data_IF_179144728104
#
_entry.id   IF_179144728104
#
_cell.length_a   1.000
_cell.length_b   1.000
_cell.length_c   1.000
_cell.angle_alpha   90.00
_cell.angle_beta   90.00
_cell.angle_gamma   90.00
#
_symmetry.space_group_name_H-M   'P 1'
#
loop_
_entity.id
_entity.type
_entity.pdbx_description
1 polymer ?
#
# COMPACT_ATOMS: atom_id res chain seq x y z
N UNK A 1 7.84 19.94 6.93
CA UNK A 1 8.25 18.86 6.43
C UNK A 1 9.30 18.24 8.46
N UNK A 2 8.78 17.67 8.57
CA UNK A 2 9.67 17.38 10.29
C UNK A 2 10.79 16.27 10.15
N UNK A 3 11.28 15.85 9.05
CA UNK A 3 11.87 14.81 9.13
C UNK A 3 10.59 13.04 9.18
N UNK A 4 9.50 13.25 9.43
CA UNK A 4 8.68 12.12 9.11
C UNK A 4 8.86 11.39 7.44
N UNK A 5 8.78 10.67 7.36
CA UNK A 5 8.53 9.86 6.07
C UNK A 5 7.14 9.96 5.72
N UNK A 6 6.46 10.75 5.14
CA UNK A 6 5.21 10.69 4.37
C UNK A 6 5.07 9.05 3.61
N UNK A 7 5.98 8.40 3.15
CA UNK A 7 5.43 6.99 2.71
C UNK A 7 5.51 6.18 3.75
N UNK A 8 5.98 6.36 4.98
CA UNK A 8 5.53 5.33 6.39
C UNK A 8 4.19 5.95 7.17
N UNK A 9 3.42 7.21 6.41
CA UNK A 9 2.77 7.44 7.16
C UNK A 9 1.01 7.62 6.58
N UNK A 10 1.03 6.29 5.74
CA UNK A 10 -0.39 6.19 5.26
C UNK A 10 -1.48 5.08 6.18
N UNK A 11 -0.62 4.90 7.44
CA UNK A 11 -0.95 3.67 8.17
C UNK A 11 -1.80 4.86 9.43
N UNK A 12 -0.37 5.54 9.82
CA UNK A 12 -0.60 5.74 11.01
C UNK A 12 -1.51 7.54 11.06
N UNK A 13 -1.42 7.83 9.60
CA UNK A 13 -2.12 9.52 9.19
C UNK A 13 -1.49 10.47 10.57
N UNK A 14 -0.48 10.48 11.06
CA UNK A 14 -0.30 11.87 11.71
C UNK A 14 0.00 13.29 11.16
N UNK A 15 0.74 13.34 10.04
CA UNK A 15 1.11 14.50 8.62
C UNK A 15 -0.66 15.26 8.23
N UNK A 16 -0.74 16.74 8.72
CA UNK A 16 -1.80 16.76 7.55
C UNK A 16 -2.03 16.22 6.43
N UNK A 17 -0.83 16.34 4.95
CA UNK A 17 -0.39 15.94 3.81
C UNK A 17 -1.15 14.18 4.44
N UNK A 18 -0.96 13.37 4.70
CA UNK A 18 -1.76 12.37 5.27
C UNK A 18 -2.99 11.92 5.08
N UNK A 19 -3.31 12.88 6.19
CA UNK A 19 -4.81 13.18 6.65
C UNK A 19 -5.71 13.39 5.14
N UNK A 20 -5.08 14.57 4.60
CA UNK A 20 -5.54 14.71 2.94
C UNK A 20 -5.85 13.52 2.16
N UNK A 21 -4.57 12.97 2.26
CA UNK A 21 -4.46 11.74 1.02
C UNK A 21 -5.16 10.60 1.13
N UNK A 22 -5.06 10.40 2.73
CA UNK A 22 -6.38 9.38 3.19
C UNK A 22 -8.00 9.49 3.42
N UNK A 23 -8.00 10.52 3.36
CA UNK A 23 -9.49 11.31 3.07
C UNK A 23 -9.58 10.67 1.25
N UNK A 24 -8.96 11.58 0.68
CA UNK A 24 -9.25 11.09 -1.13
C UNK A 24 -9.42 9.80 -1.28
N UNK A 25 -8.29 9.39 -0.83
CA UNK A 25 -8.32 7.76 -1.32
C UNK A 25 -9.39 6.92 -0.83
N UNK A 26 -9.76 6.94 0.81
CA UNK A 26 -11.28 6.47 0.91
C UNK A 26 -12.30 6.53 0.94
N UNK A 27 -12.18 8.29 0.57
CA UNK A 27 -13.93 8.70 -0.66
C UNK A 27 -13.66 7.76 -1.98
N UNK A 28 -12.56 7.68 -2.79
CA UNK A 28 -12.76 7.09 -4.11
C UNK A 28 -12.39 5.95 -4.20
N UNK A 29 -11.56 5.17 -3.52
CA UNK A 29 -11.02 3.75 -3.60
C UNK A 29 -10.90 3.20 -5.08
N UNK A 30 -9.70 3.88 -5.53
CA UNK A 30 -9.20 3.52 -6.48
C UNK A 30 -8.86 1.77 -6.62
N UNK A 31 -8.80 1.41 -8.17
CA UNK A 31 -8.54 0.21 -8.19
C UNK A 31 -6.96 -0.34 -8.67
N UNK A 32 -6.43 0.71 -8.87
CA UNK A 32 -4.79 0.69 -8.68
C UNK A 32 -4.54 2.35 -8.52
N UNK A 33 -3.34 2.37 -7.38
CA UNK A 33 -2.73 3.37 -7.01
C UNK A 33 -0.95 3.43 -7.18
N UNK A 34 -0.50 3.81 -8.42
CA UNK A 34 1.26 4.18 -8.21
C UNK A 34 1.79 4.87 -7.64
N UNK A 35 3.04 4.80 -6.50
CA UNK A 35 3.38 4.98 -5.98
C UNK A 35 5.11 5.58 -6.67
N UNK A 36 5.36 6.59 -7.37
CA UNK A 36 6.77 7.01 -7.99
C UNK A 36 7.75 8.10 -7.29
N UNK A 37 8.91 6.99 -7.01
CA UNK A 37 9.68 7.28 -6.76
C UNK A 37 11.01 7.04 -7.35
N UNK A 38 12.29 7.81 -6.67
CA UNK A 38 13.45 7.27 -7.10
C UNK A 38 14.43 7.09 -6.36
N UNK A 39 15.44 5.93 -7.01
CA UNK A 39 16.56 5.61 -5.94
C UNK A 39 17.49 5.74 -6.73
N UNK A 40 18.93 4.72 -6.21
CA UNK A 40 20.43 5.26 -6.37
C UNK A 40 20.21 5.14 -7.68
N UNK A 41 21.67 6.02 -8.36
CA UNK A 41 21.85 6.41 -9.76
C UNK A 41 22.39 5.29 -10.51
N UNK A 42 22.95 4.23 -10.00
CA UNK A 42 23.47 3.24 -10.22
C UNK A 42 22.21 1.90 -10.99
N UNK A 43 21.36 2.48 -10.46
CA UNK A 43 19.77 1.07 -10.71
C UNK A 43 19.47 1.75 -11.83
N UNK A 44 18.47 0.95 -12.50
CA UNK A 44 18.00 1.16 -13.49
C UNK A 44 16.34 1.57 -13.34
N UNK A 45 15.40 0.64 -13.30
CA UNK A 45 13.91 0.70 -12.99
C UNK A 45 13.17 -0.31 -12.34
N UNK A 46 12.86 0.10 -11.46
CA UNK A 46 11.90 -0.90 -10.82
C UNK A 46 10.26 -0.81 -10.86
N UNK A 47 9.53 -1.60 -10.84
CA UNK A 47 8.26 -2.08 -10.91
C UNK A 47 7.76 -3.00 -10.26
N UNK A 48 6.79 -3.50 -8.84
CA UNK A 48 6.52 -4.79 -8.07
C UNK A 48 5.61 -5.39 -9.53
N UNK A 49 5.67 -6.47 -9.30
CA UNK A 49 5.92 -7.53 -7.97
C UNK A 49 7.22 -7.25 -7.03
N UNK A 50 7.58 -7.28 -5.79
CA UNK A 50 8.49 -7.38 -5.11
C UNK A 50 9.42 -8.83 -4.93
N UNK A 51 9.54 -9.09 -3.89
CA UNK A 51 10.27 -10.33 -3.27
C UNK A 51 8.58 -11.11 -3.15
N UNK A 52 8.30 -12.10 -3.23
CA UNK A 52 6.91 -13.39 -3.19
C UNK A 52 7.34 -13.71 -1.50
N UNK A 53 8.28 -13.66 -1.39
CA UNK A 53 8.38 -14.35 0.22
C UNK A 53 8.20 -12.84 1.17
N UNK A 54 8.32 -11.64 0.71
CA UNK A 54 8.09 -10.65 1.63
C UNK A 54 6.46 -9.54 1.75
N UNK A 55 6.23 -10.55 0.93
CA UNK A 55 3.91 -10.15 0.72
C UNK A 55 3.78 -10.30 2.52
N UNK A 56 2.95 -9.43 2.71
CA UNK A 56 1.74 -9.22 4.17
C UNK A 56 0.85 -10.43 3.77
N UNK A 57 0.82 -11.28 4.45
CA UNK A 57 -0.16 -12.63 4.56
C UNK A 57 -2.06 -12.40 4.58
N UNK A 58 -1.75 -10.84 5.29
CA UNK A 58 -3.35 -10.37 5.12
C UNK A 58 -3.51 -10.18 3.24
N UNK A 59 -2.61 -9.96 2.50
CA UNK A 59 -2.75 -9.33 0.90
C UNK A 59 -3.15 -10.91 0.38
N UNK A 60 -4.33 -11.12 -0.67
CA UNK A 60 -4.69 -12.14 -1.04
C UNK A 60 -3.76 -13.02 -2.29
N UNK A 61 -3.29 -13.87 -2.49
CA UNK A 61 -2.81 -14.30 -3.75
C UNK A 61 -3.39 -13.57 -5.43
N UNK A 62 -4.72 -13.81 -5.28
CA UNK A 62 -5.31 -12.47 -6.12
C UNK A 62 -4.30 -11.39 -6.25
N UNK A 63 -4.50 -10.93 -5.47
CA UNK A 63 -3.79 -9.26 -5.43
C UNK A 63 -2.46 -9.45 -6.13
N UNK A 64 -1.33 -10.19 -5.36
CA UNK A 64 -0.25 -10.69 -6.50
C UNK A 64 -0.25 -11.24 -7.87
N UNK A 65 -1.14 -11.85 -7.93
CA UNK A 65 -1.36 -12.39 -9.67
C UNK A 65 -1.96 -11.36 -10.30
N UNK A 66 -2.66 -10.37 -9.89
CA UNK A 66 -3.12 -9.08 -10.83
C UNK A 66 -2.18 -8.67 -10.71
N UNK A 67 -1.22 -7.83 -9.84
CA UNK A 67 -0.17 -7.25 -9.54
C UNK A 67 1.14 -7.82 -11.20
N UNK A 68 0.64 -9.03 -10.58
CA UNK A 68 1.79 -9.57 -12.02
C UNK A 68 1.51 -9.68 -13.27
N UNK A 69 0.02 -9.46 -13.49
CA UNK A 69 -0.50 -8.77 -14.76
C UNK A 69 -0.25 -7.70 -15.21
N UNK A 70 -0.71 -6.83 -14.18
CA UNK A 70 -0.67 -5.57 -14.65
C UNK A 70 1.14 -5.29 -14.66
N UNK A 71 2.01 -5.81 -13.99
CA UNK A 71 3.49 -5.51 -13.87
C UNK A 71 4.10 -6.30 -16.18
N UNK A 72 2.87 -6.93 -16.89
CA UNK A 72 3.57 -7.18 -18.05
C UNK A 72 3.47 -6.09 -18.69
N UNK A 73 2.76 -5.33 -18.76
CA UNK A 73 2.36 -4.19 -19.69
C UNK A 73 3.37 -2.91 -19.35
N UNK A 74 3.38 -2.90 -17.95
CA UNK A 74 4.83 -2.50 -17.75
C UNK A 74 6.03 -2.41 -18.69
N UNK A 75 6.51 -4.03 -18.49
CA UNK A 75 7.58 -4.76 -18.97
C UNK A 75 7.69 -4.07 -20.79
N UNK A 76 6.60 -4.37 -20.84
CA UNK A 76 6.51 -4.13 -22.79
C UNK A 76 6.25 -3.03 -22.99
N UNK A 77 5.91 -1.68 -21.95
CA UNK A 77 6.32 -0.08 -22.79
C UNK A 77 7.59 -0.08 -22.35
N UNK A 78 8.26 -0.56 -21.44
CA UNK A 78 9.41 -0.29 -21.00
C UNK A 78 10.59 -0.86 -22.04
N UNK A 79 10.07 -1.88 -22.73
CA UNK A 79 10.91 -2.89 -23.85
C UNK A 79 10.79 -1.78 -25.40
N UNK A 80 9.78 -1.31 -25.48
CA UNK A 80 9.10 -0.64 -26.47
C UNK A 80 10.53 0.53 -26.75
N UNK A 81 10.89 1.34 -25.24
CA UNK A 81 11.63 2.33 -25.22
C UNK A 81 12.83 2.09 -24.70
N UNK A 82 13.11 0.68 -24.89
CA UNK A 82 14.91 0.07 -24.75
C UNK A 82 15.21 0.21 -23.47
N UNK A 83 14.25 0.94 -22.08
CA UNK A 83 14.51 0.80 -20.87
C UNK A 83 14.81 -0.59 -19.74
N UNK A 84 16.00 -0.48 -19.44
CA UNK A 84 16.53 -1.39 -18.20
C UNK A 84 15.74 -1.50 -17.19
N UNK A 85 15.37 -2.49 -16.64
CA UNK A 85 14.31 -2.54 -15.87
C UNK A 85 14.20 -4.09 -14.79
N UNK A 86 13.71 -4.08 -13.73
CA UNK A 86 13.68 -5.34 -13.04
C UNK A 86 12.62 -5.62 -11.81
N UNK A 87 11.90 -6.64 -11.55
CA UNK A 87 11.06 -6.95 -10.75
C UNK A 87 11.43 -8.09 -9.93
N UNK A 88 10.61 -8.43 -9.08
CA UNK A 88 10.62 -9.99 -8.44
C UNK A 88 11.96 -9.67 -7.53
N UNK A 89 12.50 -8.38 -6.98
CA UNK A 89 13.72 -8.61 -6.44
C UNK A 89 13.74 -6.90 -5.12
N UNK A 90 14.82 -6.91 -4.24
CA UNK A 90 14.88 -6.33 -3.42
C UNK A 90 13.68 -5.63 -2.57
N UNK A 91 12.72 -5.37 -3.37
CA UNK A 91 11.26 -4.39 -2.75
C UNK A 91 10.51 -5.54 -2.03
N UNK A 92 9.83 -5.36 -0.63
CA UNK A 92 8.78 -5.97 -0.28
C UNK A 92 7.07 -5.27 -0.49
N UNK A 93 6.58 -5.90 -0.08
CA UNK A 93 5.14 -5.22 -0.41
C UNK A 93 4.38 -5.88 1.36
N UNK A 94 4.80 -5.42 2.55
CA UNK A 94 4.46 -5.70 3.58
C UNK A 94 3.67 -4.68 4.35
N UNK A 95 4.58 -3.83 4.67
CA UNK A 95 3.96 -2.49 5.59
C UNK A 95 2.89 -1.91 4.94
N UNK A 96 1.73 -1.41 5.58
CA UNK A 96 0.50 -1.12 4.88
C UNK A 96 0.51 0.52 5.45
N UNK A 97 1.58 1.11 5.84
CA UNK A 97 1.96 2.53 6.20
C UNK A 97 2.46 3.43 4.86
N UNK A 98 2.72 2.21 3.42
CA UNK A 98 3.62 2.53 2.51
C UNK A 98 2.23 2.93 1.28
N UNK A 99 2.16 3.90 0.32
CA UNK A 99 1.58 4.51 -0.86
C UNK A 99 1.23 3.08 -1.78
N UNK A 100 2.66 2.07 -1.96
CA UNK A 100 2.48 0.65 -3.03
C UNK A 100 1.96 0.06 -2.18
N UNK A 101 1.90 -0.27 -0.70
CA UNK A 101 0.81 -1.31 -0.09
C UNK A 101 -0.02 -1.12 0.60
N UNK A 102 -0.46 0.44 1.13
CA UNK A 102 -1.79 0.39 1.75
C UNK A 102 -3.81 0.01 0.84
N UNK A 103 -3.43 0.23 -0.30
CA UNK A 103 -4.44 -0.20 -1.43
C UNK A 103 -4.46 -1.43 -1.46
N UNK A 104 -3.47 -2.68 -1.24
CA UNK A 104 -3.85 -3.58 -1.32
C UNK A 104 -4.49 -4.33 0.37
N UNK A 105 -4.55 -3.69 1.32
CA UNK A 105 -5.42 -3.64 2.54
C UNK A 105 -6.65 -3.35 2.49
N UNK A 106 -6.76 -2.98 1.27
CA UNK A 106 -8.25 -1.89 0.74
C UNK A 106 -8.94 -2.60 -0.28
N UNK A 107 -8.54 -3.60 -1.22
CA UNK A 107 -9.13 -4.27 -1.96
C UNK A 107 -8.90 -3.41 -3.52
N UNK A 108 -7.64 -2.44 -3.33
CA UNK A 108 -6.82 -2.10 -4.61
C UNK A 108 -5.70 -2.92 -4.62
N UNK A 109 -4.75 -2.48 -5.88
CA UNK A 109 -3.61 -3.12 -5.99
C UNK A 109 -2.68 -1.21 -6.14
N UNK A 110 -1.86 -1.82 -4.74
CA UNK A 110 -0.52 -0.45 -4.96
C UNK A 110 0.93 -1.27 -6.21
N UNK A 111 1.48 -0.21 -6.20
CA UNK A 111 2.48 -0.30 -7.50
C UNK A 111 3.82 0.61 -7.13
N UNK A 112 4.81 0.04 -6.77
CA UNK A 112 5.25 0.63 -6.74
C UNK A 112 6.56 1.22 -8.01
N UNK A 113 7.20 2.24 -8.31
CA UNK A 113 8.08 2.43 -9.47
C UNK A 113 8.75 3.08 -8.32
N UNK A 114 10.40 2.53 -9.05
CA UNK A 114 11.56 3.86 -8.88
C UNK A 114 12.23 3.14 -9.91
N UNK A 115 12.92 4.57 -10.13
CA UNK A 115 13.18 5.37 -11.30
C UNK A 115 14.87 5.73 -10.58
N UNK A 116 15.82 4.95 -10.82
CA UNK A 116 17.60 5.33 -11.32
C UNK A 116 17.54 7.02 -11.18
N UNK A 117 17.98 7.73 -10.13
CA UNK A 117 17.76 9.11 -9.94
C UNK A 117 18.87 9.92 -10.74
N UNK A 118 18.25 10.68 -11.84
CA UNK A 118 19.39 11.83 -12.57
C UNK A 118 19.24 13.01 -11.53
N UNK A 119 19.44 12.93 -10.65
CA UNK A 119 19.60 14.05 -9.42
C UNK A 119 19.98 15.09 -9.76
N UNK A 120 19.57 16.02 -10.44
CA UNK A 120 20.57 17.55 -10.41
C UNK A 120 20.72 17.55 -11.94
N UNK A 121 20.36 16.83 -12.47
CA UNK A 121 19.81 17.13 -14.52
C UNK A 121 20.89 15.90 -15.23
N UNK A 122 22.07 15.23 -14.56
CA UNK A 122 22.96 14.73 -15.25
C UNK A 122 23.66 14.09 -14.60
N UNK A 123 23.64 12.75 -14.33
CA UNK A 123 24.46 12.00 -13.38
C UNK A 123 25.55 10.94 -14.17
N UNK A 124 26.74 10.14 -14.01
CA UNK A 124 27.09 9.33 -14.69
C UNK A 124 27.09 8.11 -13.83
N UNK A 125 26.36 6.61 -14.81
CA UNK A 125 25.67 5.56 -13.60
C UNK A 125 26.18 4.53 -14.86
N UNK A 126 26.84 3.34 -13.79
CA UNK A 126 27.11 1.96 -14.29
C UNK A 126 26.78 1.55 -15.55
N UNK A 127 25.11 2.44 -15.81
CA UNK A 127 24.72 1.87 -17.00
C UNK A 127 24.45 3.15 -18.01
N UNK A 128 25.62 4.04 -18.10
CA UNK A 128 25.87 5.05 -18.95
C UNK A 128 25.50 6.12 -18.40
N UNK A 129 25.03 7.29 -19.16
CA UNK A 129 25.29 8.88 -19.03
C UNK A 129 23.26 8.53 -18.75
N UNK A 130 22.69 9.23 -17.34
CA UNK A 130 21.52 9.49 -17.13
C UNK A 130 21.41 10.71 -16.95
N UNK A 131 19.96 10.77 -17.78
CA UNK A 131 19.41 12.56 -17.84
C UNK A 131 17.92 11.94 -17.26
N UNK A 132 18.03 13.55 -16.84
CA UNK A 132 16.67 14.17 -16.33
C UNK A 132 15.01 13.90 -17.68
N UNK A 133 15.41 14.28 -18.76
CA UNK A 133 14.46 13.64 -19.60
C UNK A 133 13.91 12.42 -19.77
N UNK A 134 15.51 11.49 -19.92
CA UNK A 134 15.55 9.85 -19.77
C UNK A 134 14.42 9.42 -18.47
N UNK A 135 14.45 9.82 -17.15
CA UNK A 135 13.80 9.85 -16.15
C UNK A 135 12.28 9.83 -16.26
N UNK A 136 12.05 11.03 -16.70
CA UNK A 136 10.95 11.82 -16.81
C UNK A 136 9.91 10.59 -17.93
N UNK A 137 10.59 9.88 -19.05
CA UNK A 137 10.26 9.84 -20.20
C UNK A 137 9.23 8.53 -19.62
N UNK A 138 11.00 7.66 -18.49
CA UNK A 138 10.36 5.99 -18.12
C UNK A 138 9.21 6.31 -17.26
N UNK A 139 9.51 7.29 -16.54
CA UNK A 139 7.91 7.35 -14.97
C UNK A 139 6.60 8.02 -16.23
N UNK A 140 6.54 8.37 -17.41
CA UNK A 140 5.34 8.44 -18.51
C UNK A 140 4.99 7.37 -18.87
N UNK A 141 6.11 6.42 -19.24
CA UNK A 141 5.76 5.31 -20.35
C UNK A 141 4.83 4.58 -18.94
N UNK A 142 5.48 4.15 -17.72
CA UNK A 142 4.74 3.05 -16.97
C UNK A 142 3.54 3.81 -16.55
N UNK A 143 3.38 5.21 -16.54
CA UNK A 143 2.15 6.17 -16.11
C UNK A 143 1.57 5.17 -16.96
N UNK A 144 1.59 5.79 -18.18
CA UNK A 144 0.52 5.41 -19.81
C UNK A 144 -0.05 3.71 -19.60
N UNK A 145 1.40 2.85 -19.27
CA UNK A 145 1.22 1.27 -19.52
C UNK A 145 0.23 0.82 -17.97
N UNK A 146 0.05 1.52 -17.08
CA UNK A 146 -1.05 1.66 -16.27
C UNK A 146 -2.36 2.05 -16.15
N UNK A 147 -2.15 3.00 -17.36
CA UNK A 147 -3.87 3.45 -17.75
C UNK A 147 -4.51 2.07 -18.72
N UNK A 148 -3.40 1.74 -19.49
CA UNK A 148 -3.38 0.61 -20.27
C UNK A 148 -4.21 -0.82 -19.94
N UNK A 149 -3.35 -0.88 -19.02
CA UNK A 149 -3.71 -1.73 -17.99
C UNK A 149 -4.97 -2.07 -17.30
N UNK A 150 -5.10 -1.04 -16.03
CA UNK A 150 -6.36 -0.98 -16.47
C UNK A 150 -7.51 -0.82 -16.95
N UNK A 151 -7.46 -0.54 -18.19
CA UNK A 151 -8.27 -0.36 -19.04
C UNK A 151 -9.25 -1.78 -19.40
N UNK A 152 -7.55 -2.42 -19.50
CA UNK A 152 -8.09 -3.73 -20.27
C UNK A 152 -8.39 -4.66 -19.37
N UNK A 153 -8.26 -5.19 -17.94
CA UNK A 153 -8.30 -5.48 -16.66
C UNK A 153 -9.27 -4.66 -15.71
N UNK A 154 -10.13 -4.14 -16.39
CA UNK A 154 -10.88 -3.61 -15.99
C UNK A 154 -12.33 -4.47 -15.17
N UNK A 155 -12.81 -5.27 -15.80
CA UNK A 155 -13.56 -6.18 -15.11
C UNK A 155 -12.65 -6.88 -14.23
N UNK A 156 -11.96 -7.69 -14.16
CA UNK A 156 -11.21 -8.52 -13.24
C UNK A 156 -10.82 -7.62 -11.82
N UNK A 157 -10.11 -6.35 -12.20
CA UNK A 157 -9.95 -5.16 -10.74
C UNK A 157 -11.26 -4.94 -10.25
N UNK A 158 -12.51 -4.99 -11.10
CA UNK A 158 -13.92 -4.75 -10.10
C UNK A 158 -13.59 -5.45 -9.33
N UNK A 159 -14.10 -6.94 -9.85
CA UNK A 159 -14.77 -8.26 -9.40
C UNK A 159 -13.35 -8.45 -8.20
N UNK A 160 -12.52 -7.90 -7.96
CA UNK A 160 -11.50 -8.29 -7.40
C UNK A 160 -11.86 -7.25 -6.22
N UNK A 161 -12.09 -5.95 -6.39
CA UNK A 161 -12.55 -5.28 -5.45
C UNK A 161 -13.65 -5.76 -4.41
N UNK A 162 -14.67 -6.20 -5.41
CA UNK A 162 -15.93 -6.89 -4.48
C UNK A 162 -15.79 -7.62 -3.98
N UNK A 163 -15.28 -8.47 -4.56
CA UNK A 163 -15.20 -10.04 -3.97
C UNK A 163 -14.06 -9.73 -2.34
N UNK A 164 -12.52 -9.15 -2.57
CA UNK A 164 -12.16 -8.39 -1.59
C UNK A 164 -13.03 -7.85 -0.24
N UNK A 165 -13.76 -7.02 -0.30
CA UNK A 165 -14.82 -6.64 0.27
C UNK A 165 -15.91 -7.46 1.36
N UNK A 166 -16.71 -8.14 0.16
CA UNK A 166 -17.75 -9.38 0.57
C UNK A 166 -16.89 -10.63 1.54
N UNK A 167 -15.99 -11.09 0.75
CA UNK A 167 -15.04 -11.69 1.46
C UNK A 167 -14.44 -11.85 3.21
N UNK A 168 -14.38 -9.68 3.44
CA UNK A 168 -13.83 -10.27 4.31
C UNK A 168 -15.29 -9.94 5.02
N UNK A 169 -15.92 -9.27 4.91
CA UNK A 169 -17.04 -9.06 5.91
C UNK A 169 -17.94 -10.43 6.04
N UNK A 170 -17.74 -11.31 5.38
CA UNK A 170 -18.06 -12.71 5.22
C UNK A 170 -17.01 -13.76 6.77
N UNK A 171 -16.25 -13.34 6.38
CA UNK A 171 -14.54 -14.25 6.94
C UNK A 171 -14.97 -13.41 8.29
N UNK A 172 -15.15 -12.18 8.80
CA UNK A 172 -15.08 -11.32 9.98
C UNK A 172 -16.14 -11.90 11.02
N UNK A 173 -17.02 -12.62 10.64
CA UNK A 173 -18.44 -13.04 10.77
C UNK A 173 -18.11 -14.42 11.30
N UNK A 174 -16.80 -14.97 11.11
CA UNK A 174 -16.65 -16.33 11.38
C UNK A 174 -15.93 -16.30 12.58
N UNK A 175 -14.82 -15.02 13.09
CA UNK A 175 -14.15 -14.90 14.05
C UNK A 175 -14.91 -15.23 15.22
N UNK A 176 -13.68 -15.89 16.13
CA UNK A 176 -14.47 -16.11 17.32
C UNK A 176 -14.50 -14.90 18.64
N UNK A 177 -13.61 -13.51 17.63
CA UNK A 177 -13.84 -12.19 18.53
C UNK A 177 -14.46 -11.45 17.82
N UNK A 178 -15.62 -10.67 18.71
CA UNK A 178 -16.35 -9.68 17.83
C UNK A 178 -16.22 -8.64 17.84
N UNK A 179 -14.93 -8.14 18.08
CA UNK A 179 -14.06 -7.00 18.21
C UNK A 179 -13.12 -6.81 18.65
N UNK A 180 -12.61 -5.42 18.90
CA UNK A 180 -11.29 -4.71 19.99
C UNK A 180 -11.83 -3.85 20.27
N UNK A 181 -11.66 -3.87 21.68
CA UNK A 181 -11.81 -3.02 23.26
C UNK A 181 -10.91 -1.97 23.04
N UNK A 182 -10.82 -0.60 23.55
CA UNK A 182 -9.44 -0.17 23.71
C UNK A 182 -9.97 1.27 24.46
N UNK A 183 -8.98 1.76 25.20
CA UNK A 183 -9.14 3.11 25.70
C UNK A 183 -9.66 2.83 27.34
N UNK A 184 -8.63 3.83 28.12
CA UNK A 184 -9.54 3.65 29.80
C UNK A 184 -9.33 5.25 30.06
N UNK A 185 -9.80 5.80 31.14
CA UNK A 185 -10.06 6.80 31.74
C UNK A 185 -9.07 7.51 32.12
N UNK A 186 -7.88 6.98 32.04
CA UNK A 186 -6.40 7.28 32.75
C UNK A 186 -5.46 8.29 31.36
N UNK A 187 -5.74 8.10 30.49
CA UNK A 187 -5.39 8.59 28.84
C UNK A 187 -6.60 8.62 27.93
N UNK A 188 -7.22 9.67 28.11
CA UNK A 188 -8.34 9.62 27.26
C UNK A 188 -7.43 10.50 26.09
N UNK A 189 -6.60 11.07 25.68
CA UNK A 189 -6.24 11.94 24.61
C UNK A 189 -5.53 10.54 23.61
N UNK A 190 -4.42 9.52 23.88
CA UNK A 190 -4.29 8.47 23.19
C UNK A 190 -5.33 8.01 23.08
N UNK A 191 -6.65 7.64 23.28
CA UNK A 191 -7.35 6.68 23.21
C UNK A 191 -8.40 7.39 22.07
N UNK A 192 -8.44 8.59 22.26
CA UNK A 192 -9.03 9.73 21.45
C UNK A 192 -8.15 9.39 20.07
N UNK A 193 -7.46 9.66 19.97
CA UNK A 193 -6.09 10.21 18.69
C UNK A 193 -6.19 8.48 17.89
N UNK A 194 -5.99 7.42 18.50
CA UNK A 194 -6.64 5.73 17.96
C UNK A 194 -7.83 6.08 17.03
N UNK A 195 -8.71 6.55 18.30
CA UNK A 195 -10.28 6.64 17.50
C UNK A 195 -10.23 7.39 16.20
N UNK A 196 -9.52 8.26 16.80
CA UNK A 196 -9.27 9.32 15.16
C UNK A 196 -9.06 8.92 14.20
N UNK A 197 -7.80 8.02 14.16
CA UNK A 197 -7.17 7.39 12.95
C UNK A 197 -7.92 6.36 12.53
N UNK A 198 -8.67 6.01 13.44
CA UNK A 198 -9.56 4.43 12.77
C UNK A 198 -10.58 4.58 11.81
N UNK A 199 -10.79 5.76 12.44
CA UNK A 199 -12.24 6.77 11.28
C UNK A 199 -11.68 7.50 10.42
N UNK A 200 -10.49 8.06 10.42
CA UNK A 200 -10.13 8.35 8.64
C UNK A 200 -9.78 7.22 7.76
N UNK A 201 -9.55 6.00 8.44
CA UNK A 201 -9.83 4.90 7.36
C UNK A 201 -10.98 4.26 7.40
N UNK A 202 -12.25 5.29 7.41
CA UNK A 202 -13.66 4.79 7.04
C UNK A 202 -13.69 3.57 8.28
N UNK A 203 -13.30 3.11 9.55
CA UNK A 203 -13.24 1.53 10.32
C UNK A 203 -14.34 2.66 11.17
N UNK A 204 -15.70 1.62 11.09
CA UNK A 204 -16.43 1.94 12.65
C UNK A 204 -15.54 1.60 13.58
N UNK A 205 -15.98 2.83 14.64
CA UNK A 205 -15.50 3.48 16.66
C UNK A 205 -16.96 3.43 16.84
N UNK A 206 -17.02 2.61 17.89
CA UNK A 206 -18.35 2.97 18.54
C UNK A 206 -18.03 3.42 20.10
N UNK A 207 -18.47 4.15 20.65
CA UNK A 207 -17.89 4.61 22.17
C UNK A 207 -18.78 4.25 23.00
N UNK A 208 -18.73 3.93 24.13
CA UNK A 208 -19.22 3.01 25.16
C UNK A 208 -18.95 3.66 26.38
N UNK A 209 -19.62 3.28 27.25
CA UNK A 209 -20.07 3.61 28.73
C UNK A 209 -18.68 3.70 29.42
N UNK A 210 -17.96 3.34 28.95
CA UNK A 210 -16.61 3.58 29.95
C UNK A 210 -15.83 2.62 30.50
N UNK A 211 -16.93 1.33 31.37
CA UNK A 211 -16.37 1.08 32.47
C UNK A 211 -15.49 -0.18 32.18
N UNK A 212 -15.28 -0.84 30.82
CA UNK A 212 -14.48 -1.78 30.33
C UNK A 212 -13.32 -1.37 29.65
N UNK A 213 -13.74 -0.52 28.61
CA UNK A 213 -12.99 0.30 27.30
C UNK A 213 -13.77 1.51 27.07
N UNK A 214 -13.05 2.48 26.08
CA UNK A 214 -13.75 3.61 26.34
C UNK A 214 -14.06 3.55 24.57
N UNK A 215 -13.30 2.82 23.66
CA UNK A 215 -14.26 2.30 22.30
C UNK A 215 -13.81 1.39 21.89
N UNK A 216 -15.09 0.65 21.02
CA UNK A 216 -15.07 -0.43 20.38
C UNK A 216 -14.98 -0.71 18.81
N UNK A 217 -14.35 -1.34 18.41
CA UNK A 217 -14.27 -1.47 17.11
C UNK A 217 -14.59 -3.04 16.76
N UNK A 218 -15.86 -2.99 15.95
CA UNK A 218 -16.43 -4.51 15.89
C UNK A 218 -15.31 -5.06 14.45
N UNK A 219 -15.20 -6.49 14.61
CA UNK A 219 -14.49 -7.00 13.62
C UNK A 219 -15.58 -7.02 12.33
N UNK A 220 -16.61 -7.35 12.86
CA UNK A 220 -18.00 -7.87 11.21
C UNK A 220 -18.07 -6.46 10.48
N UNK A 221 -17.07 -6.15 9.99
CA UNK A 221 -17.16 -4.66 8.83
C UNK A 221 -16.47 -4.85 7.55
N UNK A 222 -16.29 -4.05 6.46
CA UNK A 222 -15.97 -4.63 5.59
C UNK A 222 -14.41 -4.04 5.76
N UNK A 223 -13.05 -3.41 6.16
CA UNK A 223 -12.19 -2.93 6.60
C UNK A 223 -11.79 -4.20 7.33
N UNK A 224 -12.03 -5.59 7.83
CA UNK A 224 -11.50 -6.33 8.49
C UNK A 224 -10.30 -6.69 8.62
N UNK A 225 -9.64 -6.87 7.40
CA UNK A 225 -8.32 -6.66 7.06
C UNK A 225 -7.35 -5.99 7.35
N UNK A 226 -8.19 -4.36 7.13
CA UNK A 226 -7.11 -3.35 7.85
C UNK A 226 -6.79 -3.44 9.10
N UNK A 227 -8.06 -3.41 9.91
CA UNK A 227 -8.27 -3.54 11.93
C UNK A 227 -7.38 -4.50 12.22
N UNK A 228 -7.21 -5.79 11.77
CA UNK A 228 -6.19 -6.92 11.78
C UNK A 228 -4.80 -6.51 11.64
N UNK A 229 -4.26 -5.36 10.59
CA UNK A 229 -3.04 -5.03 10.05
C UNK A 229 -2.58 -3.96 11.39
N UNK A 230 -4.03 -3.18 11.88
CA UNK A 230 -3.42 -2.31 12.90
C UNK A 230 -3.45 -2.92 14.47
N UNK A 231 -3.39 -4.23 14.52
CA UNK A 231 -3.94 -4.53 15.77
C UNK A 231 -3.14 -5.76 16.32
N UNK A 232 -2.98 -6.02 15.48
CA UNK A 232 -2.06 -7.82 15.03
C UNK A 232 -0.72 -7.26 15.88
N UNK A 233 -0.23 -7.78 16.76
CA UNK A 233 1.08 -7.70 17.63
C UNK A 233 2.41 -8.44 17.29
N UNK A 234 1.74 -9.95 16.21
CA UNK A 234 2.86 -10.92 15.34
C UNK A 234 2.25 -11.28 14.48
N UNK A 235 3.27 -10.70 13.60
CA UNK A 235 3.11 -11.29 12.10
C UNK A 235 4.81 -12.30 11.65
N UNK A 236 3.71 -13.61 11.16
CA UNK A 236 4.88 -14.69 10.88
C UNK A 236 5.04 -14.14 9.08
N UNK A 237 6.07 -14.00 8.96
CA UNK A 237 6.63 -14.02 7.44
C UNK A 237 7.58 -15.26 7.05
N UNK A 238 7.70 -15.76 5.93
CA UNK A 238 8.51 -16.77 5.88
C UNK A 238 10.30 -16.15 5.32
N UNK A 239 10.45 -15.00 4.73
CA UNK A 239 11.67 -14.67 4.69
C UNK A 239 12.49 -14.22 6.15
N UNK A 240 13.89 -14.75 6.46
CA UNK A 240 14.20 -15.06 7.61
C UNK A 240 15.07 -13.49 7.54
N UNK A 241 15.31 -13.25 6.49
CA UNK A 241 15.87 -11.14 6.37
C UNK A 241 15.27 -10.50 6.46
N UNK A 242 14.02 -10.83 6.70
CA UNK A 242 12.70 -9.78 6.65
C UNK A 242 13.08 -8.99 7.46
N UNK A 243 13.86 -7.26 7.14
CA UNK A 243 13.64 -6.29 8.14
C UNK A 243 12.53 -5.30 8.10
N UNK A 244 12.10 -5.13 9.08
CA UNK A 244 11.08 -3.67 9.40
C UNK A 244 11.26 -2.41 8.94
N UNK A 245 10.43 -1.65 7.88
CA UNK A 245 11.00 -0.78 7.79
C UNK A 245 9.87 0.26 8.33
N UNK A 246 9.00 -0.11 9.21
CA UNK A 246 8.14 0.62 10.04
C UNK A 246 9.03 1.85 11.04
#
# INVERSE_FOLDING_TARGET
HYWFDLNRDWLPVQLPESKARVKTYTDWLPNIVTDHHEMGTNSTFFFQPGIPSRVNPLIPNLNQKLTEKVAKYHANYLDKIGSLYYSKEDYDDFYFGKGSTYPDANGGIGILFEQGSSRGHIQNSQNGVLTFPFTIRNQLTTTLSTLKAASELRIELLSYMNDFYVNNFNDSRKSKFKGIGFGNNHDNTSSYELASILKAHKIKVIETDGKKFKYFVPLQQKKSKLIKAMFDTQTKFEDSLFYDVS
#
